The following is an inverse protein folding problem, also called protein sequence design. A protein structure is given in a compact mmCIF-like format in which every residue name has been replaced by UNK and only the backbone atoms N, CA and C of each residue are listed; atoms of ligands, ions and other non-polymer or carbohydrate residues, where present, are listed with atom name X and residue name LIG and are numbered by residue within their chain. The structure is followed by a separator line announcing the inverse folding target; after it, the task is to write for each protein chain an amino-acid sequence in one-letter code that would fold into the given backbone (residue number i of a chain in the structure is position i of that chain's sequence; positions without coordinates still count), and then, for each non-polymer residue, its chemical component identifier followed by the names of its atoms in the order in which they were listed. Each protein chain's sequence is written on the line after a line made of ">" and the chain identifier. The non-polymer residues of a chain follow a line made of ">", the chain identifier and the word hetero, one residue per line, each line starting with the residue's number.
data_IF_329709504750
#
_entry.id   IF_329709504750
#
_cell.length_a   1.000
_cell.length_b   1.000
_cell.length_c   1.000
_cell.angle_alpha   90.00
_cell.angle_beta   90.00
_cell.angle_gamma   90.00
#
_symmetry.space_group_name_H-M   'P 1'
#
loop_
_entity.id
_entity.type
_entity.pdbx_description
1 polymer ?
#
# COMPACT_ATOMS: atom_id res chain seq x y z
N UNK A 1 -2.97 -35.90 15.61
CA UNK A 1 -3.58 -35.68 14.93
C UNK A 1 -3.51 -33.87 14.08
N UNK A 2 -2.37 -34.03 13.40
CA UNK A 2 -2.27 -32.52 12.57
C UNK A 2 -3.75 -32.22 11.96
N UNK A 3 -4.26 -31.34 12.19
CA UNK A 3 -5.66 -30.47 11.54
C UNK A 3 -4.29 -30.13 10.21
N UNK A 4 -5.36 -30.82 9.00
CA UNK A 4 -5.06 -30.26 7.20
C UNK A 4 -4.95 -28.58 7.53
N UNK A 5 -4.15 -27.71 7.79
CA UNK A 5 -4.00 -26.27 7.70
C UNK A 5 -4.47 -25.58 6.23
N UNK A 6 -4.30 -27.31 5.22
CA UNK A 6 -4.19 -26.57 3.55
C UNK A 6 -5.45 -25.75 2.94
N UNK A 7 -6.70 -25.46 3.62
CA UNK A 7 -7.60 -24.52 3.59
C UNK A 7 -8.07 -23.35 4.38
N UNK A 8 -6.96 -22.99 5.00
CA UNK A 8 -6.80 -21.42 5.21
C UNK A 8 -6.51 -20.78 3.96
N UNK A 9 -7.94 -20.22 3.76
CA UNK A 9 -8.22 -19.49 2.68
C UNK A 9 -7.82 -17.92 3.36
N UNK A 10 -6.77 -16.66 2.92
CA UNK A 10 -5.99 -15.82 3.59
C UNK A 10 -7.54 -15.20 4.19
N UNK A 11 -7.90 -15.39 5.90
CA UNK A 11 -8.22 -14.73 6.38
C UNK A 11 -8.68 -13.12 5.98
N UNK A 12 -7.88 -12.80 5.08
CA UNK A 12 -7.86 -11.04 4.79
C UNK A 12 -7.60 -10.82 2.98
N UNK A 13 -8.83 -10.34 3.07
CA UNK A 13 -8.65 -10.37 1.20
C UNK A 13 -7.83 -8.52 1.11
N UNK A 14 -6.80 -8.63 0.28
CA UNK A 14 -6.52 -7.39 0.35
C UNK A 14 -6.76 -6.56 -0.43
N UNK A 15 -7.10 -4.88 -0.78
CA UNK A 15 -7.40 -4.17 -1.85
C UNK A 15 -7.17 -5.13 -2.79
N UNK A 16 -5.84 -4.97 -2.92
CA UNK A 16 -5.03 -5.73 -4.25
C UNK A 16 -6.25 -6.80 -4.76
N UNK A 17 -6.37 -7.91 -4.20
CA UNK A 17 -7.27 -8.87 -4.62
C UNK A 17 -8.61 -8.97 -4.69
N UNK A 18 -9.22 -7.59 -4.14
CA UNK A 18 -10.78 -7.40 -4.39
C UNK A 18 -10.77 -6.50 -5.64
N UNK A 19 -9.65 -5.77 -6.01
CA UNK A 19 -9.41 -4.74 -7.40
C UNK A 19 -9.38 -5.79 -8.64
N UNK A 20 -8.26 -7.05 -8.43
CA UNK A 20 -8.10 -7.91 -9.09
C UNK A 20 -9.63 -8.71 -9.50
N UNK A 21 -10.22 -9.11 -8.57
CA UNK A 21 -11.82 -9.73 -8.67
C UNK A 21 -12.33 -9.03 -9.72
N UNK A 22 -12.47 -7.36 -8.82
CA UNK A 22 -13.58 -6.29 -9.82
C UNK A 22 -12.53 -6.58 -11.38
N UNK A 23 -11.54 -6.27 -11.55
CA UNK A 23 -11.10 -6.61 -12.80
C UNK A 23 -11.65 -7.52 -13.68
N UNK A 24 -11.16 -8.64 -13.06
CA UNK A 24 -11.63 -10.01 -14.03
C UNK A 24 -12.82 -10.03 -14.43
N UNK A 25 -14.67 -9.59 -13.32
CA UNK A 25 -15.46 -9.18 -13.70
C UNK A 25 -15.49 -8.50 -14.83
N UNK A 26 -14.96 -7.22 -14.47
CA UNK A 26 -15.26 -6.46 -16.08
C UNK A 26 -14.86 -7.26 -17.18
N UNK A 27 -13.91 -7.39 -17.23
CA UNK A 27 -13.53 -8.50 -18.37
C UNK A 27 -13.70 -9.63 -19.06
N UNK A 28 -14.76 -10.27 -18.08
CA UNK A 28 -15.63 -11.28 -18.64
C UNK A 28 -16.68 -10.26 -19.04
N UNK A 29 -17.60 -9.55 -18.34
CA UNK A 29 -18.57 -8.55 -19.22
C UNK A 29 -18.42 -8.02 -19.96
N UNK A 30 -17.60 -7.03 -20.28
CA UNK A 30 -16.78 -6.43 -21.68
C UNK A 30 -16.76 -7.37 -22.90
N UNK A 31 -16.89 -8.80 -22.51
CA UNK A 31 -16.03 -9.61 -23.91
C UNK A 31 -14.61 -9.60 -24.54
N UNK A 32 -14.05 -9.98 -25.59
CA UNK A 32 -13.01 -9.77 -25.88
C UNK A 32 -12.50 -8.41 -26.98
N UNK A 33 -13.91 -7.91 -27.53
CA UNK A 33 -14.17 -6.89 -28.35
C UNK A 33 -13.90 -5.73 -28.26
N UNK A 34 -14.13 -5.52 -27.02
CA UNK A 34 -14.26 -4.21 -26.34
C UNK A 34 -13.10 -3.21 -25.52
N UNK A 35 -11.85 -4.96 -24.79
CA UNK A 35 -10.75 -4.50 -24.12
C UNK A 35 -9.76 -4.82 -25.07
N UNK A 36 -9.25 -4.48 -26.01
CA UNK A 36 -7.92 -4.99 -26.68
C UNK A 36 -6.89 -4.85 -26.21
N UNK A 37 -5.97 -5.95 -26.79
CA UNK A 37 -4.52 -5.90 -25.97
C UNK A 37 -3.59 -4.31 -26.15
N UNK A 38 -4.06 -3.41 -26.88
CA UNK A 38 -3.74 -1.97 -26.70
C UNK A 38 -4.07 -1.53 -25.63
N UNK A 39 -5.08 -1.70 -25.03
CA UNK A 39 -5.13 -1.25 -23.55
C UNK A 39 -4.50 -1.88 -22.35
N UNK A 40 -4.42 -2.70 -22.33
CA UNK A 40 -3.28 -3.67 -21.65
C UNK A 40 -2.16 -3.01 -21.75
N UNK A 41 -1.51 -3.07 -22.84
CA UNK A 41 -0.07 -2.79 -23.71
C UNK A 41 0.18 -0.82 -22.94
N UNK A 42 -0.68 -0.09 -23.28
CA UNK A 42 -1.31 1.34 -22.91
C UNK A 42 -0.84 1.28 -20.96
N UNK A 43 -1.81 0.37 -20.39
CA UNK A 43 -1.25 0.08 -18.75
C UNK A 43 -0.36 -0.51 -18.24
N UNK A 44 0.70 -0.97 -19.15
CA UNK A 44 1.93 -1.80 -18.80
C UNK A 44 2.81 -0.46 -19.01
N UNK A 45 2.83 0.04 -20.11
CA UNK A 45 3.54 1.42 -20.25
C UNK A 45 3.32 2.42 -19.42
N UNK A 46 2.22 2.82 -19.33
CA UNK A 46 1.38 3.82 -18.01
C UNK A 46 2.06 3.11 -16.56
N UNK A 47 2.60 2.05 -16.29
CA UNK A 47 2.66 1.43 -15.19
C UNK A 47 4.17 1.84 -14.99
N UNK A 48 5.21 1.38 -16.58
CA UNK A 48 6.50 2.01 -16.48
C UNK A 48 6.73 3.22 -16.35
N UNK A 49 5.80 4.11 -16.89
CA UNK A 49 6.84 5.46 -16.91
C UNK A 49 6.25 6.10 -15.41
N UNK A 50 5.24 5.56 -14.80
CA UNK A 50 5.06 5.55 -13.38
C UNK A 50 6.52 5.54 -12.37
N UNK A 51 6.47 4.35 -12.51
CA UNK A 51 7.96 3.71 -12.27
C UNK A 51 8.87 4.42 -12.14
N UNK A 52 9.03 4.88 -13.52
CA UNK A 52 10.11 5.97 -13.33
C UNK A 52 10.20 7.65 -12.95
N UNK A 53 8.98 7.60 -12.87
CA UNK A 53 8.02 9.20 -11.66
C UNK A 53 8.54 8.57 -10.58
N UNK A 54 8.23 7.90 -10.12
CA UNK A 54 8.45 6.95 -8.37
C UNK A 54 10.20 7.29 -8.50
N UNK A 55 10.79 6.62 -8.70
CA UNK A 55 12.32 6.43 -8.99
C UNK A 55 12.83 8.16 -8.88
N UNK A 56 12.81 8.73 -9.64
CA UNK A 56 13.11 10.77 -9.41
C UNK A 56 12.54 10.95 -8.25
N UNK A 57 11.45 10.74 -7.94
CA UNK A 57 10.59 11.35 -6.50
C UNK A 57 11.59 10.98 -5.84
N UNK A 58 11.95 9.49 -5.66
CA UNK A 58 13.09 8.47 -4.74
C UNK A 58 14.26 9.49 -4.72
N UNK A 59 14.62 9.98 -5.83
CA UNK A 59 16.12 10.55 -5.82
C UNK A 59 16.34 11.77 -5.22
N UNK A 60 14.72 12.68 -5.78
CA UNK A 60 14.92 13.99 -5.02
C UNK A 60 14.83 13.87 -3.45
N UNK A 61 13.34 12.98 -2.87
CA UNK A 61 13.42 13.33 -1.81
C UNK A 61 14.15 12.76 -0.56
N UNK A 62 15.49 11.94 -1.11
CA UNK A 62 16.54 11.40 -0.57
C UNK A 62 17.39 12.77 -0.07
N UNK A 63 17.68 13.36 -0.56
CA UNK A 63 18.99 14.42 -0.94
C UNK A 63 17.88 15.33 0.11
N UNK A 64 16.95 15.50 0.12
CA UNK A 64 16.19 16.39 1.05
C UNK A 64 15.73 16.06 2.15
N UNK A 65 15.88 14.55 2.23
CA UNK A 65 15.42 13.99 3.82
C UNK A 65 16.81 13.87 4.98
N UNK A 66 18.19 13.94 4.08
CA UNK A 66 19.62 13.75 4.83
C UNK A 66 20.15 15.56 4.90
N UNK A 67 19.24 16.14 4.16
CA UNK A 67 19.11 17.91 4.73
C UNK A 67 19.11 18.39 6.07
N UNK A 68 17.67 17.56 5.53
CA UNK A 68 16.57 17.87 6.98
C UNK A 68 17.32 17.44 8.11
N UNK A 69 17.67 16.06 8.41
CA UNK A 69 18.48 15.42 9.17
C UNK A 69 19.85 16.59 9.72
N UNK A 70 20.45 16.59 9.00
CA UNK A 70 21.93 17.38 8.94
C UNK A 70 21.21 18.85 9.73
N UNK A 71 20.59 19.29 9.22
CA UNK A 71 19.89 20.56 9.86
C UNK A 71 19.25 20.46 11.36
N UNK A 72 18.81 19.17 11.57
CA UNK A 72 18.57 19.07 12.87
C UNK A 72 19.31 18.61 13.80
N UNK A 73 20.12 17.86 13.52
CA UNK A 73 21.63 18.09 13.94
C UNK A 73 22.37 19.10 14.17
N UNK A 74 22.32 20.56 14.06
CA UNK A 74 22.75 21.17 14.38
C UNK A 74 24.38 21.66 13.44
N UNK A 75 24.31 20.91 12.62
CA UNK A 75 25.71 20.80 11.40
C UNK A 75 25.32 21.74 10.68
N UNK A 76 26.12 23.35 10.42
CA UNK A 76 26.08 23.75 9.61
C UNK A 76 26.96 23.20 8.00
N UNK A 77 26.28 22.82 7.99
CA UNK A 77 26.22 22.67 6.23
C UNK A 77 25.54 23.15 5.29
N UNK A 78 27.35 24.07 4.41
CA UNK A 78 26.66 24.82 3.22
C UNK A 78 26.67 23.27 2.03
N UNK A 79 25.45 22.77 1.84
CA UNK A 79 25.05 21.45 1.09
C UNK A 79 24.52 22.52 -0.16
N UNK A 80 25.44 22.34 -1.42
CA UNK A 80 25.29 22.75 -2.64
C UNK A 80 24.11 21.92 -2.92
N UNK A 81 22.27 21.92 -3.47
CA UNK A 81 22.21 20.75 -3.45
C UNK A 81 20.81 21.39 -4.94
N UNK A 82 21.34 21.24 -6.02
CA UNK A 82 20.26 21.13 -7.19
C UNK A 82 21.09 22.67 -7.90
N UNK A 83 22.18 23.04 -7.20
CA UNK A 83 22.67 24.28 -7.97
C UNK A 83 22.12 25.26 -6.77
N UNK A 84 21.60 25.21 -5.54
CA UNK A 84 20.86 25.95 -4.61
C UNK A 84 22.27 25.69 -3.62
N UNK A 85 22.54 26.69 -2.81
CA UNK A 85 23.15 26.69 -1.78
C UNK A 85 22.62 26.84 -0.55
N UNK A 86 22.14 26.30 0.12
CA UNK A 86 21.34 25.34 1.03
C UNK A 86 21.77 26.18 2.48
N UNK A 87 20.70 27.37 2.64
CA UNK A 87 20.69 28.22 3.92
C UNK A 87 19.83 27.43 5.19
N UNK A 88 20.35 27.60 6.46
CA UNK A 88 18.81 27.81 7.77
C UNK A 88 17.59 28.14 6.70
N UNK A 89 17.73 29.09 6.13
CA UNK A 89 16.42 29.50 5.37
C UNK A 89 15.70 28.91 4.81
N UNK A 90 16.43 27.62 4.15
CA UNK A 90 15.54 26.96 3.34
C UNK A 90 14.71 25.52 3.90
N UNK A 91 14.79 25.80 5.16
CA UNK A 91 14.48 24.41 6.31
C UNK A 91 12.10 24.41 5.83
N UNK A 92 12.05 25.71 5.52
CA UNK A 92 10.61 26.02 5.97
C UNK A 92 9.77 25.42 4.15
N UNK A 93 11.13 25.41 3.31
CA UNK A 93 10.37 25.37 2.34
C UNK A 93 10.84 23.56 1.43
N UNK A 94 12.10 23.08 2.83
CA UNK A 94 12.32 21.64 2.02
C UNK A 94 11.49 20.86 3.10
N UNK A 95 10.83 20.95 3.92
CA UNK A 95 10.11 20.49 4.68
C UNK A 95 8.34 20.28 3.91
N UNK A 96 8.40 21.36 3.23
CA UNK A 96 7.09 21.60 2.46
C UNK A 96 7.47 20.63 1.05
N UNK A 97 8.48 20.55 0.35
CA UNK A 97 8.85 19.69 -0.58
C UNK A 97 8.95 18.24 -0.63
N UNK A 98 9.51 18.08 0.87
CA UNK A 98 9.28 16.23 1.36
C UNK A 98 8.02 16.14 1.48
N UNK A 99 7.16 17.15 2.37
CA UNK A 99 5.60 16.31 2.83
C UNK A 99 5.11 16.04 1.59
N UNK A 100 5.27 17.06 0.31
CA UNK A 100 4.07 17.17 -1.22
C UNK A 100 5.30 16.01 -1.81
N UNK A 101 6.29 15.61 -1.77
CA UNK A 101 6.83 14.16 -2.45
C UNK A 101 6.27 13.34 -2.19
N UNK A 102 6.39 13.20 -0.94
CA UNK A 102 5.48 11.92 0.15
C UNK A 102 3.72 11.88 -0.06
N UNK A 103 3.34 12.68 -0.40
CA UNK A 103 1.93 12.43 -0.75
C UNK A 103 1.63 12.09 -2.32
N UNK A 104 2.44 12.90 -3.04
CA UNK A 104 2.44 12.29 -4.27
C UNK A 104 3.23 11.19 -4.78
N UNK A 105 4.11 10.22 -3.94
CA UNK A 105 4.43 9.32 -3.79
C UNK A 105 3.40 7.97 -3.63
N UNK A 106 2.30 8.58 -2.43
CA UNK A 106 1.70 7.72 -2.09
C UNK A 106 0.39 7.84 -3.08
N UNK A 107 0.40 9.21 -3.95
CA UNK A 107 -0.40 8.57 -5.10
C UNK A 107 -0.39 7.98 -6.14
N UNK A 108 0.94 7.99 -6.40
CA UNK A 108 1.52 7.19 -7.52
C UNK A 108 1.16 5.91 -7.00
N UNK A 109 1.83 5.41 -6.13
CA UNK A 109 1.69 4.20 -5.66
C UNK A 109 0.61 3.52 -5.72
N UNK A 110 -0.74 3.91 -5.46
CA UNK A 110 -1.73 3.64 -5.99
C UNK A 110 -2.10 3.35 -7.04
N UNK A 111 -1.57 4.38 -8.04
CA UNK A 111 -1.92 3.69 -9.60
C UNK A 111 -1.01 2.65 -9.96
N UNK A 112 -0.19 2.81 -9.69
CA UNK A 112 0.76 1.54 -10.01
C UNK A 112 0.16 0.05 -9.42
N UNK A 113 -0.40 0.07 -8.43
CA UNK A 113 -1.32 -0.86 -7.97
C UNK A 113 -2.56 -1.53 -8.54
N UNK A 114 -3.20 -0.79 -8.77
CA UNK A 114 -4.63 -0.12 -9.76
C UNK A 114 -3.45 -1.02 -10.98
N UNK A 115 -2.63 -0.70 -11.95
CA UNK A 115 -2.74 -1.23 -12.90
C UNK A 115 -2.01 -2.73 -13.29
N UNK A 116 -1.14 -2.89 -12.11
CA UNK A 116 -1.01 -3.99 -11.83
C UNK A 116 -2.31 -4.92 -11.14
N UNK A 117 -2.87 -4.51 -10.87
CA UNK A 117 -4.47 -5.58 -10.52
C UNK A 117 -4.86 -5.83 -12.01
N UNK A 118 -5.03 -4.95 -12.80
CA UNK A 118 -5.56 -4.65 -14.58
C UNK A 118 -4.94 -5.70 -15.14
N UNK A 119 -3.52 -5.57 -14.75
CA UNK A 119 -2.39 -6.70 -15.61
C UNK A 119 -2.29 -8.10 -15.12
N UNK A 120 -2.28 -8.47 -13.48
CA UNK A 120 -2.72 -9.60 -13.19
C UNK A 120 -4.03 -10.16 -13.55
N UNK A 121 -5.24 -9.41 -13.52
CA UNK A 121 -6.47 -9.76 -14.07
C UNK A 121 -6.44 -10.59 -15.57
N UNK A 122 -5.29 -9.56 -16.35
CA UNK A 122 -5.08 -10.19 -18.24
C UNK A 122 -4.75 -11.58 -17.57
N UNK A 123 -3.48 -11.36 -16.99
CA UNK A 123 -2.76 -13.01 -16.79
C UNK A 123 -3.43 -14.27 -16.36
N UNK A 124 -4.42 -13.73 -15.35
CA UNK A 124 -5.25 -14.35 -14.71
C UNK A 124 -6.40 -15.69 -15.97
N UNK A 125 -6.61 -14.83 -16.57
CA UNK A 125 -8.03 -14.89 -17.63
C UNK A 125 -6.59 -15.71 -19.14
N UNK A 126 -5.44 -15.45 -19.92
CA UNK A 126 -4.80 -16.07 -20.19
C UNK A 126 -4.04 -17.34 -19.41
N UNK A 127 -3.55 -17.28 -18.41
CA UNK A 127 -3.47 -18.66 -17.60
C UNK A 127 -4.65 -20.07 -18.03
N UNK A 128 -6.19 -19.87 -18.19
CA UNK A 128 -6.48 -20.24 -17.95
C UNK A 128 -7.19 -21.59 -16.87
N UNK A 129 -6.65 -21.28 -15.04
CA UNK A 129 -6.42 -21.68 -14.54
C UNK A 129 -5.30 -22.45 -14.12
N UNK A 130 -4.26 -22.38 -14.58
CA UNK A 130 -3.06 -22.82 -14.65
C UNK A 130 -2.24 -21.98 -13.52
N UNK A 131 -1.97 -22.53 -12.95
CA UNK A 131 -0.68 -22.03 -11.87
C UNK A 131 0.68 -21.49 -12.08
N UNK A 132 1.11 -22.37 -12.86
CA UNK A 132 2.19 -22.30 -13.63
C UNK A 132 2.35 -21.58 -14.27
N UNK A 133 1.93 -21.50 -15.83
CA UNK A 133 1.46 -20.24 -16.56
C UNK A 133 0.98 -18.48 -16.09
N UNK A 134 0.06 -18.88 -14.63
CA UNK A 134 0.19 -17.48 -14.10
C UNK A 134 1.37 -17.04 -13.81
N UNK A 135 1.98 -17.69 -13.09
CA UNK A 135 3.44 -17.70 -12.59
C UNK A 135 4.38 -16.79 -13.40
N UNK A 136 4.55 -17.37 -14.35
CA UNK A 136 5.42 -16.82 -15.36
C UNK A 136 4.93 -15.63 -16.22
N UNK A 137 3.78 -15.77 -16.86
CA UNK A 137 3.20 -14.54 -16.82
C UNK A 137 3.60 -13.33 -15.86
N UNK A 138 3.21 -13.55 -14.46
CA UNK A 138 3.21 -12.86 -13.75
C UNK A 138 5.03 -12.32 -13.33
N UNK A 139 5.42 -13.18 -13.62
CA UNK A 139 7.00 -13.27 -13.33
C UNK A 139 7.74 -11.85 -14.89
N UNK A 140 7.23 -12.53 -15.85
CA UNK A 140 7.68 -11.77 -17.04
C UNK A 140 7.08 -10.17 -16.95
N UNK A 141 5.91 -10.29 -16.72
CA UNK A 141 5.44 -9.29 -16.37
C UNK A 141 6.10 -7.93 -15.19
N UNK A 142 6.74 -8.32 -14.67
CA UNK A 142 6.92 -8.00 -13.43
C UNK A 142 6.17 -7.54 -11.90
N UNK A 143 5.33 -8.29 -12.09
CA UNK A 143 3.93 -8.38 -11.03
C UNK A 143 4.14 -9.26 -9.91
N UNK A 144 5.12 -9.97 -9.71
CA UNK A 144 5.62 -10.47 -8.86
C UNK A 144 6.38 -9.78 -8.11
N UNK A 145 6.35 -8.97 -6.41
CA UNK A 145 7.61 -7.86 -6.15
C UNK A 145 7.89 -8.44 -5.37
N UNK A 146 7.89 -9.59 -4.94
CA UNK A 146 8.46 -10.69 -4.00
C UNK A 146 8.92 -12.66 -4.08
N UNK A 147 9.70 -12.62 -4.80
CA UNK A 147 9.83 -14.24 -5.36
C UNK A 147 10.61 -15.03 -4.36
N UNK A 148 9.51 -15.59 -3.47
CA UNK A 148 10.54 -16.62 -2.45
C UNK A 148 11.00 -17.55 -3.29
N UNK A 149 12.32 -18.23 -3.40
CA UNK A 149 13.11 -18.39 -3.79
C UNK A 149 11.96 -20.58 -3.41
N UNK A 150 11.51 -21.01 -4.39
CA UNK A 150 10.78 -22.02 -4.11
C UNK A 150 11.51 -23.16 -4.29
N UNK A 151 11.47 -24.96 -3.59
CA UNK A 151 12.70 -25.73 -4.04
C UNK A 151 12.61 -26.28 -5.40
N UNK A 152 13.09 -26.56 -5.90
CA UNK A 152 13.09 -26.69 -7.24
C UNK A 152 12.11 -28.05 -7.58
N UNK A 153 12.27 -29.28 -6.54
CA UNK A 153 11.29 -30.52 -6.27
C UNK A 153 10.18 -30.31 -5.62
N UNK A 154 8.93 -29.99 -5.96
CA UNK A 154 8.01 -29.43 -5.10
C UNK A 154 7.45 -30.42 -4.39
N UNK A 155 7.96 -32.06 -4.18
CA UNK A 155 7.79 -33.01 -3.25
C UNK A 155 8.79 -32.42 -1.72
N UNK A 156 9.52 -31.69 -2.05
CA UNK A 156 11.10 -31.54 -1.02
C UNK A 156 10.37 -30.11 -0.79
N UNK A 157 9.92 -30.18 0.86
CA UNK A 157 9.74 -29.61 1.36
C UNK A 157 10.28 -28.50 2.04
N UNK A 158 10.24 -27.12 2.23
CA UNK A 158 11.23 -26.46 3.12
C UNK A 158 11.97 -27.12 3.80
N UNK A 159 13.21 -26.98 4.22
CA UNK A 159 14.18 -27.34 5.29
C UNK A 159 13.62 -26.23 6.57
N UNK A 160 13.87 -26.81 7.98
CA UNK A 160 13.61 -25.83 8.97
C UNK A 160 14.63 -24.82 9.10
N UNK A 161 15.58 -24.37 8.39
CA UNK A 161 16.27 -23.57 8.66
C UNK A 161 16.26 -22.82 7.50
N UNK A 162 15.67 -23.01 5.47
CA UNK A 162 14.55 -22.44 5.07
C UNK A 162 13.58 -21.23 5.68
N UNK A 163 13.13 -22.39 6.13
CA UNK A 163 11.25 -22.03 6.76
C UNK A 163 11.75 -20.68 7.77
N UNK A 164 12.80 -21.25 8.74
CA UNK A 164 13.28 -19.96 9.84
C UNK A 164 13.84 -19.37 9.42
N UNK A 165 14.81 -19.23 8.19
CA UNK A 165 15.12 -17.74 7.39
C UNK A 165 14.08 -17.05 6.73
N UNK A 166 13.21 -17.38 6.52
CA UNK A 166 12.04 -16.31 5.66
C UNK A 166 11.70 -15.74 6.72
N UNK A 167 11.26 -16.59 7.86
CA UNK A 167 10.40 -16.30 9.13
C UNK A 167 11.67 -14.86 9.55
N UNK A 168 12.68 -15.23 9.92
CA UNK A 168 13.77 -13.71 10.39
C UNK A 168 13.88 -12.99 9.35
N UNK A 169 14.16 -12.93 8.14
CA UNK A 169 13.93 -12.22 7.07
C UNK A 169 12.53 -11.56 7.17
N UNK A 170 11.62 -11.91 7.10
CA UNK A 170 10.45 -11.03 7.40
C UNK A 170 9.89 -10.13 8.63
N UNK A 171 10.59 -10.69 9.51
CA UNK A 171 10.07 -9.68 10.63
C UNK A 171 11.64 -8.64 10.70
N UNK A 172 12.89 -9.14 10.23
CA UNK A 172 13.48 -8.12 9.51
C UNK A 172 13.26 -6.91 8.99
N UNK A 173 12.48 -7.21 7.66
CA UNK A 173 11.64 -6.18 6.83
C UNK A 173 10.86 -5.55 7.56
N UNK A 174 10.17 -6.20 8.67
CA UNK A 174 9.26 -5.49 9.43
C UNK A 174 9.50 -4.33 10.22
N UNK A 175 10.64 -4.64 10.96
CA UNK A 175 11.78 -3.75 11.65
C UNK A 175 12.03 -3.12 11.33
N UNK A 176 12.66 -3.13 9.92
CA UNK A 176 13.36 -1.61 9.10
C UNK A 176 12.04 -0.82 9.33
N UNK A 177 10.97 -1.56 8.39
CA UNK A 177 10.28 -0.65 7.88
C UNK A 177 9.39 0.45 9.03
N UNK A 178 9.23 -0.48 10.38
CA UNK A 178 9.19 0.46 11.57
C UNK A 178 10.11 1.52 11.58
N UNK A 179 11.43 1.03 11.70
CA UNK A 179 12.29 1.75 11.93
C UNK A 179 12.29 3.12 10.98
N UNK A 180 12.23 2.67 10.10
CA UNK A 180 12.29 4.12 9.07
C UNK A 180 10.99 4.64 9.40
N UNK A 181 9.88 4.26 9.42
CA UNK A 181 8.71 4.68 9.46
C UNK A 181 9.07 5.94 10.68
N UNK A 182 9.23 5.58 12.17
CA UNK A 182 9.16 5.88 13.18
C UNK A 182 10.74 7.08 13.09
N UNK A 183 11.44 7.46 12.25
CA UNK A 183 13.31 8.43 11.87
C UNK A 183 11.97 9.20 11.04
N UNK A 184 11.35 8.96 10.06
CA UNK A 184 10.91 10.04 9.09
C UNK A 184 9.77 10.93 10.02
N UNK A 185 8.79 9.98 10.48
CA UNK A 185 7.98 11.03 11.26
C UNK A 185 9.26 12.14 12.62
N UNK A 186 9.93 11.23 13.37
CA UNK A 186 10.49 11.79 13.92
C UNK A 186 11.22 13.00 13.56
N UNK A 187 11.98 12.98 12.10
CA UNK A 187 12.34 14.16 11.37
C UNK A 187 11.55 15.27 11.33
N UNK A 188 10.27 14.69 11.03
CA UNK A 188 9.26 15.89 10.49
C UNK A 188 8.78 16.87 11.40
N UNK A 189 8.29 15.83 12.64
CA UNK A 189 8.32 16.44 14.18
C UNK A 189 9.43 17.24 14.60
N UNK A 190 10.32 17.13 14.56
CA UNK A 190 11.64 18.25 15.03
C UNK A 190 11.98 19.12 13.83
N UNK A 191 11.95 18.80 12.50
CA UNK A 191 11.83 20.17 11.61
C UNK A 191 10.26 20.93 11.68
N UNK A 192 9.54 20.63 12.35
CA UNK A 192 8.37 21.46 12.35
C UNK A 192 8.47 22.20 13.66
N UNK A 193 8.68 21.29 14.92
CA UNK A 193 9.47 21.91 16.42
C UNK A 193 10.36 23.16 16.22
N UNK A 194 11.02 23.34 15.76
CA UNK A 194 12.41 24.44 15.38
C UNK A 194 11.93 25.48 14.56
N UNK A 195 11.58 25.21 13.11
CA UNK A 195 10.56 26.26 12.69
C UNK A 195 9.72 26.76 13.59
N UNK A 196 8.75 26.19 14.47
CA UNK A 196 7.66 26.42 15.55
C UNK A 196 8.66 27.98 16.03
N UNK A 197 9.88 26.90 17.04
CA UNK A 197 10.28 28.13 17.85
C UNK A 197 11.43 29.50 17.30
N UNK A 198 11.84 28.79 15.74
CA UNK A 198 12.96 30.16 15.07
C UNK A 198 12.06 29.70 13.77
N UNK A 199 10.83 30.84 13.34
CA UNK A 199 10.79 30.92 11.85
C UNK A 199 11.29 31.69 11.35
N UNK A 200 12.09 31.20 10.05
CA UNK A 200 12.68 32.29 9.29
C UNK A 200 11.77 33.22 8.21
N UNK A 201 10.34 32.86 8.01
CA UNK A 201 9.39 33.81 7.66
C UNK A 201 8.41 34.07 8.22
N UNK A 202 7.76 34.94 7.98
CA UNK A 202 6.62 35.66 8.56
C UNK A 202 5.61 34.89 9.67
N UNK A 203 4.84 34.75 10.81
CA UNK A 203 4.55 33.92 11.69
C UNK A 203 3.17 33.30 10.96
N UNK A 204 2.33 34.12 10.10
CA UNK A 204 1.69 33.51 9.10
C UNK A 204 2.18 32.27 8.14
N UNK A 205 3.24 32.60 7.35
CA UNK A 205 3.78 31.94 6.43
C UNK A 205 3.72 30.22 7.25
N UNK A 206 4.35 30.38 8.27
CA UNK A 206 5.10 29.77 9.44
C UNK A 206 3.96 28.73 9.78
N UNK A 207 2.32 29.17 9.73
CA UNK A 207 1.59 28.57 10.58
C UNK A 207 1.27 27.74 9.03
N UNK A 208 0.82 28.42 8.18
CA UNK A 208 0.59 27.36 6.94
C UNK A 208 1.80 26.27 6.36
N UNK A 209 2.88 26.32 6.53
CA UNK A 209 3.94 25.28 6.47
C UNK A 209 3.76 24.45 7.08
N UNK A 210 3.37 24.53 8.71
CA UNK A 210 3.18 23.40 9.77
C UNK A 210 1.71 23.04 8.87
N UNK A 211 0.55 23.59 9.19
CA UNK A 211 -0.75 23.21 8.89
C UNK A 211 -0.59 21.78 7.54
N UNK A 212 0.12 22.87 6.48
CA UNK A 212 0.24 21.70 4.95
C UNK A 212 0.82 20.28 5.24
N UNK A 213 2.60 20.75 6.19
CA UNK A 213 2.82 19.39 6.49
C UNK A 213 1.75 18.63 7.41
N UNK A 214 1.44 18.64 8.55
CA UNK A 214 0.79 18.07 8.97
C UNK A 214 -0.93 17.38 8.33
N UNK A 215 -0.80 18.38 7.68
CA UNK A 215 -2.14 17.75 6.56
C UNK A 215 -1.93 16.91 5.67
N UNK A 216 -0.59 17.08 5.13
CA UNK A 216 -0.12 16.23 3.85
C UNK A 216 0.14 14.78 4.95
N UNK A 217 0.90 14.72 5.64
CA UNK A 217 1.53 13.39 6.58
C UNK A 217 0.23 12.95 6.84
N UNK A 218 -0.82 13.41 7.34
CA UNK A 218 -2.07 13.12 7.93
C UNK A 218 -2.74 12.17 6.94
N UNK A 219 -2.93 12.55 5.48
CA UNK A 219 -3.59 12.28 4.53
C UNK A 219 -2.53 11.40 3.49
N UNK A 220 -1.38 10.93 3.59
CA UNK A 220 -0.53 9.73 3.56
C UNK A 220 -0.36 8.84 4.26
N UNK A 221 -0.79 9.12 5.53
CA UNK A 221 -0.46 8.08 6.43
C UNK A 221 -2.28 7.24 6.08
N UNK A 222 -3.08 8.47 5.88
CA UNK A 222 -4.78 8.01 6.54
C UNK A 222 -4.71 6.77 4.94
N UNK A 223 -4.15 7.13 3.66
CA UNK A 223 -4.56 6.96 2.79
C UNK A 223 -3.86 5.66 2.40
N UNK A 224 -2.21 5.36 2.88
CA UNK A 224 -1.30 4.02 3.34
C UNK A 224 -2.45 3.37 4.03
N UNK A 225 -2.56 3.99 5.23
CA UNK A 225 -3.79 3.01 6.44
C UNK A 225 -4.90 2.05 5.32
N UNK A 226 -5.38 3.11 4.93
CA UNK A 226 -6.80 2.45 3.83
C UNK A 226 -6.41 1.55 2.77
N UNK A 227 -4.81 1.55 2.13
CA UNK A 227 -4.55 0.71 1.17
C UNK A 227 -4.06 -0.11 2.08
N UNK A 228 -3.25 -0.36 3.06
CA UNK A 228 -3.09 -1.61 3.28
C UNK A 228 -4.30 -2.26 4.54
N UNK A 229 -4.71 -0.95 4.43
CA UNK A 229 -6.40 -1.64 5.52
C UNK A 229 -6.34 -3.01 4.67
N UNK A 230 -6.44 -4.13 5.96
CA UNK A 230 -7.37 -5.30 5.31
C UNK A 230 -8.46 -4.71 5.43
N UNK A 231 -9.67 -4.73 4.49
CA UNK A 231 -11.03 -4.43 3.75
C UNK A 231 -11.53 -5.49 4.85
N UNK A 232 -12.88 -5.03 4.80
CA UNK A 232 -13.67 -5.91 5.61
C UNK A 232 -14.31 -7.25 5.15
N UNK A 233 -13.86 -7.43 3.92
CA UNK A 233 -14.94 -8.36 3.39
C UNK A 233 -13.27 -9.48 2.94
N UNK A 234 -13.35 -10.61 3.34
CA UNK A 234 -12.48 -11.66 2.73
C UNK A 234 -12.89 -12.57 1.38
N UNK A 235 -14.03 -12.43 0.86
CA UNK A 235 -14.58 -12.50 -0.28
C UNK A 235 -15.44 -11.38 -1.15
N UNK A 236 -14.87 -11.11 -2.59
CA UNK A 236 -16.13 -10.21 -3.15
C UNK A 236 -17.34 -10.69 -3.69
N UNK A 237 -17.56 -12.22 -3.77
CA UNK A 237 -18.54 -12.80 -3.63
C UNK A 237 -19.27 -12.56 -2.40
N UNK A 238 -18.86 -12.62 -1.38
CA UNK A 238 -20.03 -12.02 0.00
C UNK A 238 -20.56 -10.73 -0.25
N UNK A 239 -19.54 -9.82 -0.66
CA UNK A 239 -19.55 -8.45 -0.91
C UNK A 239 -21.34 -8.45 -1.91
N UNK A 240 -20.63 -8.79 -2.94
CA UNK A 240 -21.64 -8.56 -3.84
C UNK A 240 -23.11 -9.75 -3.72
N UNK A 241 -23.00 -10.40 -2.95
CA UNK A 241 -24.24 -10.81 -2.50
C UNK A 241 -24.93 -10.02 -1.48
N UNK A 242 -24.24 -9.47 -0.55
CA UNK A 242 -24.73 -8.24 0.28
C UNK A 242 -25.06 -7.48 -0.27
N UNK A 243 -24.54 -6.61 -1.42
CA UNK A 243 -24.80 -5.76 -2.29
C UNK A 243 -26.43 -6.13 -3.04
N UNK A 244 -25.92 -7.29 -3.93
CA UNK A 244 -27.49 -7.57 -4.46
C UNK A 244 -28.77 -7.54 -2.87
N UNK A 245 -28.23 -7.94 -2.07
CA UNK A 245 -29.29 -8.26 -0.47
C UNK A 245 -29.75 -6.27 -0.68
N UNK A 246 -29.10 -5.90 -0.43
CA UNK A 246 -29.08 -4.18 -0.36
C UNK A 246 -30.18 -3.47 -1.64
N UNK A 247 -29.98 -3.76 -2.61
CA UNK A 247 -31.20 -3.48 -3.73
C UNK A 247 -32.28 -4.39 -3.41
N UNK A 248 -32.51 -5.86 -3.22
CA UNK A 248 -33.54 -6.78 -3.53
C UNK A 248 -34.51 -6.70 -1.86
N UNK A 249 -33.48 -6.73 -0.62
CA UNK A 249 -34.25 -7.35 0.88
C UNK A 249 -33.06 -5.95 1.54
N UNK A 250 -33.45 -4.96 1.42
CA UNK A 250 -32.64 -3.83 2.56
C UNK A 250 -32.84 -4.32 3.91
N UNK A 251 -34.08 -4.64 4.67
CA UNK A 251 -33.74 -5.23 5.98
C UNK A 251 -32.88 -6.57 6.13
N UNK A 252 -33.05 -7.40 5.69
CA UNK A 252 -31.86 -8.61 5.68
C UNK A 252 -31.01 -8.23 5.39
N UNK A 253 -30.36 -7.08 4.79
CA UNK A 253 -29.61 -6.55 4.41
C UNK A 253 -28.62 -5.79 5.61
N UNK A 254 -29.66 -5.15 6.11
CA UNK A 254 -29.51 -4.57 7.25
C UNK A 254 -28.94 -5.40 8.72
N UNK A 255 -30.09 -6.30 8.77
CA UNK A 255 -30.04 -7.44 9.61
C UNK A 255 -28.70 -8.12 9.99
N UNK A 256 -27.89 -8.90 8.37
CA UNK A 256 -26.92 -9.06 8.31
C UNK A 256 -25.64 -8.48 8.29
N UNK A 257 -25.63 -6.77 8.25
CA UNK A 257 -24.74 -5.79 8.89
C UNK A 257 -24.99 -5.73 10.75
N UNK A 258 -25.81 -5.71 11.02
CA UNK A 258 -26.10 -5.53 12.32
C UNK A 258 -25.36 -6.73 13.15
N UNK A 259 -26.23 -7.70 12.76
CA UNK A 259 -25.15 -9.11 13.35
C UNK A 259 -23.77 -9.28 13.29
N UNK A 260 -23.24 -8.99 11.69
CA UNK A 260 -21.77 -8.61 11.87
C UNK A 260 -21.17 -7.61 12.67
N UNK A 261 -21.71 -6.64 12.99
CA UNK A 261 -21.09 -5.73 13.61
C UNK A 261 -21.31 -6.15 15.25
N UNK A 262 -22.33 -6.81 15.87
CA UNK A 262 -22.20 -7.26 17.44
C UNK A 262 -21.43 -8.54 17.64
N UNK A 263 -21.10 -9.07 16.26
CA UNK A 263 -20.20 -10.22 16.48
C UNK A 263 -18.70 -9.68 16.93
N UNK A 264 -18.68 -8.66 15.85
CA UNK A 264 -17.23 -7.87 15.91
C UNK A 264 -16.83 -7.42 17.10
N UNK A 265 -18.09 -6.68 17.85
CA UNK A 265 -18.17 -5.56 18.32
C UNK A 265 -17.86 -6.55 20.08
N UNK A 266 -18.16 -7.85 20.06
CA UNK A 266 -18.06 -8.62 21.20
C UNK A 266 -16.87 -9.37 21.16
N UNK A 267 -16.14 -9.21 20.54
CA UNK A 267 -14.48 -9.76 20.66
C UNK A 267 -13.72 -8.82 21.46
N UNK A 268 -12.87 -8.57 22.36
CA UNK A 268 -12.12 -8.12 23.24
C UNK A 268 -11.65 -7.04 21.87
N UNK A 269 -10.69 -6.17 22.65
CA UNK A 269 -9.88 -4.84 22.41
C UNK A 269 -9.20 -5.19 21.06
N UNK A 270 -8.46 -5.41 21.50
CA UNK A 270 -7.29 -6.11 20.77
C UNK A 270 -7.29 -6.72 19.77
N UNK A 271 -8.01 -7.64 19.88
CA UNK A 271 -9.16 -8.95 18.59
C UNK A 271 -9.77 -8.06 17.68
N UNK A 272 -10.31 -7.04 18.48
CA UNK A 272 -11.27 -5.79 17.21
C UNK A 272 -10.09 -5.16 16.29
N UNK A 273 -9.00 -4.29 17.15
CA UNK A 273 -8.01 -3.68 16.47
C UNK A 273 -7.42 -4.54 15.06
N UNK A 274 -7.63 -6.27 15.48
CA UNK A 274 -6.31 -7.06 14.43
C UNK A 274 -7.44 -8.35 13.63
N UNK A 275 -8.80 -7.99 14.02
CA UNK A 275 -9.82 -8.69 13.31
C UNK A 275 -10.75 -7.66 12.78
N UNK A 276 -11.65 -8.42 11.49
CA UNK A 276 -12.46 -7.42 10.91
C UNK A 276 -13.79 -7.98 11.10
N UNK A 277 -15.14 -7.31 10.91
CA UNK A 277 -16.27 -8.12 11.11
C UNK A 277 -16.31 -9.20 9.66
N UNK A 278 -16.88 -10.21 10.04
CA UNK A 278 -17.28 -11.34 8.88
C UNK A 278 -18.36 -11.33 8.31
N UNK A 279 -18.80 -11.59 7.45
CA UNK A 279 -20.01 -11.63 6.49
C UNK A 279 -20.28 -12.82 6.75
N UNK A 280 -21.57 -13.34 7.72
CA UNK A 280 -22.11 -14.61 7.65
C UNK A 280 -22.31 -15.69 6.65
N UNK A 281 -22.63 -16.81 6.08
CA UNK A 281 -22.57 -17.38 5.07
C UNK A 281 -24.48 -17.06 5.32
N UNK A 282 -24.47 -16.26 3.72
CA UNK A 282 -25.71 -15.98 3.49
C UNK A 282 -26.79 -16.85 2.76
N UNK A 283 -27.19 -17.80 3.20
CA UNK A 283 -28.74 -18.67 3.01
C UNK A 283 -29.57 -18.30 1.90
#
# INVERSE_FOLDING_TARGET
>A
MARNFKNSRPLFATAAKLNRERFNEILRKAGKDVITDKAFESADRRRSDIGKLQQTIFFLQLPAFIYLVLLISGTDVNLNMFGITATKNLREALIVISAGLGLWSAWLNHQVDVLESILQAKNERLAKGNADTLNVLNTAYGLEKFTIPKPIDPMIGYSTLQAAAVVVFGLAIVALILLLTVTVAAVHYFTLLDIYRHPNFGPLFTFIVISFVVLADTITFSWIAIQSGILPYANRDRLMRLGKLYDTDPQKAQSIVRQMMQQHLGKGWLRRSFTRPTIPPVD
#
